data_IF_680802651809
#
_entry.id   IF_680802651809
#
_cell.length_a   1.000
_cell.length_b   1.000
_cell.length_c   1.000
_cell.angle_alpha   90.00
_cell.angle_beta   90.00
_cell.angle_gamma   90.00
#
_symmetry.space_group_name_H-M   'P 1'
#
loop_
_entity.id
_entity.type
_entity.pdbx_description
1 polymer ?
#
# COMPACT_ATOMS: atom_id res chain seq x y z
N UNK A 1 7.36 -13.34 -10.88
CA UNK A 1 6.97 -14.04 -9.13
C UNK A 1 6.98 -15.94 -8.85
N UNK A 2 8.48 -15.73 -8.32
CA UNK A 2 9.08 -17.28 -7.70
C UNK A 2 7.68 -18.38 -7.55
N UNK A 3 6.58 -18.66 -8.20
CA UNK A 3 5.65 -19.38 -7.65
C UNK A 3 6.09 -21.30 -6.75
N UNK A 4 7.38 -21.53 -7.21
CA UNK A 4 7.92 -22.22 -6.49
C UNK A 4 9.56 -22.25 -5.45
N UNK A 5 9.39 -20.92 -5.11
CA UNK A 5 10.18 -20.88 -4.05
C UNK A 5 9.96 -21.20 -2.82
N UNK A 6 10.30 -22.33 -2.14
CA UNK A 6 10.43 -23.47 -1.29
C UNK A 6 9.91 -22.46 -0.56
N UNK A 7 10.49 -21.44 0.06
CA UNK A 7 10.04 -20.60 1.27
C UNK A 7 8.62 -20.42 1.37
N UNK A 8 8.14 -19.50 0.21
CA UNK A 8 7.01 -18.64 -0.26
C UNK A 8 5.75 -19.97 0.17
N UNK A 9 6.32 -21.10 -0.85
CA UNK A 9 5.46 -22.39 -0.57
C UNK A 9 5.50 -22.65 0.66
N UNK A 10 6.21 -22.92 1.53
CA UNK A 10 6.37 -23.18 3.19
C UNK A 10 5.59 -22.46 4.11
N UNK A 11 5.87 -20.91 3.83
CA UNK A 11 5.12 -20.16 4.79
C UNK A 11 3.46 -19.81 4.35
N UNK A 12 2.91 -20.53 3.31
CA UNK A 12 1.63 -20.65 2.64
C UNK A 12 1.07 -21.42 3.19
N UNK A 13 1.50 -22.64 3.37
CA UNK A 13 1.49 -23.97 3.34
C UNK A 13 0.69 -23.71 4.90
N UNK A 14 1.65 -23.44 6.19
CA UNK A 14 1.87 -23.21 7.30
C UNK A 14 0.63 -22.03 7.82
N UNK A 15 0.39 -21.16 6.86
CA UNK A 15 -0.90 -20.65 6.87
C UNK A 15 -1.94 -20.83 6.89
N UNK A 16 -2.21 -21.53 6.08
CA UNK A 16 -3.28 -23.03 5.49
C UNK A 16 -3.26 -23.42 6.18
N UNK A 17 -2.51 -24.02 7.07
CA UNK A 17 -2.90 -24.75 8.07
C UNK A 17 -3.49 -24.60 9.58
N UNK A 18 -2.62 -23.24 9.85
CA UNK A 18 -3.33 -22.90 10.96
C UNK A 18 -4.31 -22.15 10.87
N UNK A 19 -4.98 -21.60 9.80
CA UNK A 19 -5.99 -20.87 9.95
C UNK A 19 -7.52 -21.75 9.43
N UNK A 20 -7.00 -23.22 9.17
CA UNK A 20 -8.33 -24.14 8.80
C UNK A 20 -8.44 -24.89 9.55
N UNK A 21 -7.79 -25.26 10.80
CA UNK A 21 -7.88 -26.04 12.36
C UNK A 21 -8.32 -27.36 11.47
N UNK A 22 -8.37 -28.26 12.33
CA UNK A 22 -8.35 -29.81 12.10
C UNK A 22 -9.77 -30.18 11.69
N UNK A 23 -10.85 -29.51 11.86
CA UNK A 23 -12.14 -29.74 11.30
C UNK A 23 -12.51 -29.34 9.80
N UNK A 24 -11.31 -28.60 9.25
CA UNK A 24 -10.99 -27.88 7.66
C UNK A 24 -12.42 -28.59 6.70
N UNK A 25 -13.56 -28.35 6.45
CA UNK A 25 -14.61 -28.69 5.63
C UNK A 25 -14.22 -28.13 3.93
N UNK A 26 -14.48 -28.99 2.88
CA UNK A 26 -13.66 -27.94 1.55
C UNK A 26 -14.57 -26.57 1.36
N UNK A 27 -15.30 -27.02 2.04
CA UNK A 27 -16.17 -25.13 1.95
C UNK A 27 -15.54 -23.87 2.59
N UNK A 28 -14.63 -23.89 3.75
CA UNK A 28 -13.83 -23.40 4.42
C UNK A 28 -12.64 -22.86 3.62
N UNK A 29 -12.56 -24.22 2.69
CA UNK A 29 -10.90 -23.78 1.52
C UNK A 29 -11.82 -22.70 0.71
N UNK A 30 -12.44 -23.20 0.22
CA UNK A 30 -13.30 -22.19 -0.71
C UNK A 30 -13.05 -20.70 -0.51
N UNK A 31 -14.28 -20.38 1.24
CA UNK A 31 -14.60 -18.99 1.46
C UNK A 31 -13.24 -18.82 1.51
N UNK A 32 -11.80 -19.12 1.95
CA UNK A 32 -10.45 -18.33 2.34
C UNK A 32 -10.15 -18.15 0.79
N UNK A 33 -10.08 -19.04 -0.19
CA UNK A 33 -9.46 -19.01 -1.59
C UNK A 33 -10.27 -17.71 -2.65
N UNK A 34 -11.94 -17.77 -2.41
CA UNK A 34 -12.28 -16.54 -2.21
C UNK A 34 -12.22 -15.28 -1.77
N UNK A 35 -12.09 -15.42 -0.78
CA UNK A 35 -11.53 -13.91 0.19
C UNK A 35 -10.60 -13.58 -0.56
N UNK A 36 -9.33 -14.04 -0.34
CA UNK A 36 -7.77 -14.16 -0.83
C UNK A 36 -7.87 -13.43 -2.66
N UNK A 37 -8.63 -14.17 -3.60
CA UNK A 37 -8.70 -13.49 -4.52
C UNK A 37 -9.91 -12.33 -4.73
N UNK A 38 -10.36 -11.88 -3.69
CA UNK A 38 -11.30 -10.43 -3.56
C UNK A 38 -10.21 -9.44 -3.32
N UNK A 39 -9.72 -9.88 -2.18
CA UNK A 39 -8.53 -8.89 -1.54
C UNK A 39 -7.74 -8.88 -2.82
N UNK A 40 -6.99 -9.65 -3.29
CA UNK A 40 -6.01 -9.60 -4.34
C UNK A 40 -6.81 -8.51 -5.49
N UNK A 41 -7.66 -8.56 -5.74
CA UNK A 41 -8.26 -7.82 -7.13
C UNK A 41 -8.55 -6.60 -6.28
N UNK A 42 -9.24 -6.28 -4.89
CA UNK A 42 -8.79 -5.07 -4.34
C UNK A 42 -7.91 -4.17 -4.58
N UNK A 43 -7.12 -5.18 -3.82
CA UNK A 43 -5.06 -4.85 -3.85
C UNK A 43 -4.46 -4.27 -5.09
N UNK A 44 -4.89 -4.88 -6.25
CA UNK A 44 -4.46 -4.94 -7.58
C UNK A 44 -5.20 -3.76 -8.32
N UNK A 45 -6.62 -3.76 -8.16
CA UNK A 45 -7.29 -2.35 -8.60
C UNK A 45 -7.38 -1.31 -8.20
N UNK A 46 -7.02 -1.49 -6.84
CA UNK A 46 -6.58 -0.46 -5.99
C UNK A 46 -5.16 0.52 -6.44
N UNK A 47 -4.64 -0.10 -6.53
CA UNK A 47 -3.09 0.21 -7.05
C UNK A 47 -3.01 0.67 -8.50
N UNK A 48 -3.86 0.30 -9.68
CA UNK A 48 -4.29 0.69 -10.65
C UNK A 48 -4.62 1.95 -10.65
N UNK A 49 -5.85 1.84 -10.01
CA UNK A 49 -6.41 3.22 -9.79
C UNK A 49 -5.76 4.28 -9.66
N UNK A 50 -4.57 4.13 -8.83
CA UNK A 50 -3.53 4.76 -8.04
C UNK A 50 -2.46 5.25 -9.10
N UNK A 51 -2.21 3.91 -10.01
CA UNK A 51 -0.90 4.25 -10.94
C UNK A 51 -1.48 4.51 -12.41
N UNK A 52 -2.46 4.00 -12.46
CA UNK A 52 -2.90 4.02 -14.12
C UNK A 52 -3.90 4.75 -14.54
N UNK A 53 -4.82 6.00 -13.73
CA UNK A 53 -5.47 6.48 -14.20
C UNK A 53 -5.25 7.88 -14.11
N UNK A 54 -5.40 8.72 -15.62
CA UNK A 54 -5.30 10.61 -15.52
C UNK A 54 -5.91 10.85 -14.21
N UNK A 55 -7.12 11.07 -13.51
CA UNK A 55 -7.72 11.68 -12.47
C UNK A 55 -6.64 11.79 -11.39
N UNK A 56 -5.89 10.14 -10.84
CA UNK A 56 -4.65 10.04 -9.87
C UNK A 56 -3.49 11.65 -10.10
N UNK A 57 -3.16 11.46 -11.14
CA UNK A 57 -2.20 12.55 -11.73
C UNK A 57 -2.79 14.03 -10.93
N UNK A 58 -4.19 14.43 -11.42
CA UNK A 58 -4.53 15.24 -10.51
C UNK A 58 -4.48 15.62 -9.45
N UNK A 59 -5.13 14.63 -8.38
CA UNK A 59 -4.90 14.43 -7.41
C UNK A 59 -3.56 14.46 -6.60
N UNK A 60 -2.33 13.82 -7.39
CA UNK A 60 -1.07 13.74 -6.50
C UNK A 60 -0.85 15.48 -7.00
N UNK A 61 -0.85 16.06 -8.40
CA UNK A 61 -0.72 17.54 -8.36
C UNK A 61 -0.82 18.54 -7.50
N UNK A 62 -2.29 18.67 -7.03
CA UNK A 62 -2.86 19.17 -5.42
C UNK A 62 -2.45 18.76 -4.24
N UNK A 63 -1.68 17.35 -3.60
CA UNK A 63 -1.36 17.68 -2.99
C UNK A 63 0.25 17.83 -2.97
N UNK A 64 0.62 17.60 -4.19
CA UNK A 64 2.55 18.26 -4.20
C UNK A 64 2.58 19.65 -3.71
N UNK A 65 1.26 20.16 -4.48
CA UNK A 65 1.12 21.67 -4.16
C UNK A 65 1.20 22.15 -2.61
N UNK A 66 0.28 20.92 -2.26
CA UNK A 66 0.66 21.39 -0.64
C UNK A 66 1.80 21.23 0.05
N UNK A 67 2.68 19.67 -0.35
CA UNK A 67 3.50 19.63 0.19
C UNK A 67 4.59 20.72 -0.06
N UNK A 68 4.60 20.96 -1.34
CA UNK A 68 6.21 21.94 -1.55
C UNK A 68 5.43 23.48 -1.03
N UNK A 69 4.28 23.85 -1.15
CA UNK A 69 3.90 24.78 -0.52
C UNK A 69 4.75 25.12 1.52
N UNK A 70 3.98 24.16 1.73
CA UNK A 70 4.37 24.22 3.32
C UNK A 70 6.25 23.93 3.45
N UNK A 71 6.89 23.15 2.52
CA UNK A 71 8.43 23.13 2.71
C UNK A 71 8.92 24.27 2.40
N UNK A 72 8.15 25.08 1.90
CA UNK A 72 8.79 26.32 1.07
C UNK A 72 8.57 27.38 2.47
N UNK A 73 7.16 27.38 2.48
CA UNK A 73 6.90 28.11 4.50
C UNK A 73 7.84 27.80 5.40
N UNK A 74 8.07 26.65 5.82
CA UNK A 74 8.93 26.38 6.60
C UNK A 74 10.32 26.50 6.34
N UNK A 75 10.89 26.21 5.32
CA UNK A 75 12.20 26.90 5.17
C UNK A 75 12.49 27.77 4.63
N UNK A 76 11.77 28.68 4.01
CA UNK A 76 11.58 30.55 3.75
C UNK A 76 11.34 30.75 5.45
N UNK A 77 10.31 30.55 6.16
CA UNK A 77 10.82 30.88 7.68
C UNK A 77 11.99 30.62 8.63
N UNK A 78 12.58 30.08 8.37
CA UNK A 78 13.43 29.26 9.01
C UNK A 78 15.08 30.04 8.41
N UNK A 79 14.19 30.10 6.68
CA UNK A 79 15.74 31.12 6.17
C UNK A 79 15.39 32.73 6.64
N UNK A 80 14.33 33.45 7.18
CA UNK A 80 14.39 34.60 7.45
C UNK A 80 14.58 34.71 8.77
N UNK A 81 14.30 33.59 9.44
CA UNK A 81 14.59 33.58 11.56
C UNK A 81 16.32 33.49 11.18
N UNK A 82 16.83 32.61 10.25
CA UNK A 82 18.18 32.30 10.76
C UNK A 82 18.90 33.87 9.97
N UNK A 83 18.22 34.55 8.77
CA UNK A 83 18.54 35.96 8.33
C UNK A 83 18.58 36.83 9.81
N UNK A 84 17.31 37.16 10.07
CA UNK A 84 17.17 38.29 11.76
C UNK A 84 17.71 37.44 12.99
N UNK A 85 17.93 36.34 12.87
CA UNK A 85 19.24 35.88 14.44
C UNK A 85 20.64 36.06 13.92
N UNK A 86 21.12 36.32 12.77
CA UNK A 86 22.42 36.62 12.30
C UNK A 86 22.86 38.02 12.46
N UNK A 87 21.74 38.97 12.56
CA UNK A 87 21.57 40.66 12.66
C UNK A 87 21.04 40.71 14.45
#
# INVERSE_FOLDING_TARGET
MHLTNPKALLGWVATMTLGLGPEATPTTVAVILAGCAVLSITIFCGYAIVFSTAPMIRGYRRARRWIEGTLALVFGAAGIKLLLSRS
#
